data_IF_372550744207
#
_entry.id   IF_372550744207
#
_cell.length_a   1.000
_cell.length_b   1.000
_cell.length_c   1.000
_cell.angle_alpha   90.00
_cell.angle_beta   90.00
_cell.angle_gamma   90.00
#
_symmetry.space_group_name_H-M   'P 1'
#
loop_
_entity.id
_entity.type
_entity.pdbx_description
1 polymer ?
#
# COMPACT_ATOMS: atom_id res chain seq x y z
N UNK A 1 23.86 -11.48 2.91
CA UNK A 1 23.40 -10.28 2.36
C UNK A 1 21.85 -10.15 1.82
N UNK A 2 20.77 -9.36 2.19
CA UNK A 2 19.71 -9.41 1.93
C UNK A 2 19.45 -8.58 0.84
N UNK A 3 18.04 -8.68 -0.04
CA UNK A 3 17.94 -7.97 -1.09
C UNK A 3 16.44 -7.64 -0.74
N UNK A 4 16.79 -5.98 -1.12
CA UNK A 4 15.57 -5.37 -0.94
C UNK A 4 14.67 -5.69 -1.43
N UNK A 5 13.57 -6.34 -0.95
CA UNK A 5 11.90 -6.36 -1.39
C UNK A 5 11.58 -5.05 -1.79
N UNK A 6 10.62 -5.31 -2.96
CA UNK A 6 10.09 -4.05 -3.37
C UNK A 6 8.94 -5.33 -4.10
N UNK A 7 7.82 -4.19 -3.57
CA UNK A 7 6.56 -4.19 -3.96
C UNK A 7 5.57 -3.32 -4.70
N UNK A 8 4.94 -3.85 -5.86
CA UNK A 8 4.36 -3.72 -6.72
C UNK A 8 2.75 -3.66 -6.56
N UNK A 9 2.55 -2.28 -6.51
CA UNK A 9 0.80 -2.33 -6.48
C UNK A 9 0.14 -1.73 -7.80
N UNK A 10 -0.21 -2.72 -8.62
CA UNK A 10 -0.54 -2.16 -9.71
C UNK A 10 -2.36 -2.25 -9.78
N UNK A 11 -2.71 -0.75 -9.99
CA UNK A 11 -4.09 -0.16 -9.61
C UNK A 11 -5.08 -0.23 -10.97
N UNK A 12 -4.32 -0.21 -12.12
CA UNK A 12 -4.94 0.15 -13.39
C UNK A 12 -6.33 -0.85 -13.55
N UNK A 13 -7.12 -0.40 -14.10
CA UNK A 13 -8.19 -0.33 -14.47
C UNK A 13 -9.39 -0.68 -13.17
N UNK A 14 -9.25 -0.48 -11.84
CA UNK A 14 -9.48 -0.91 -10.59
C UNK A 14 -10.92 -0.28 -10.17
N UNK A 15 -12.03 -1.38 -10.48
CA UNK A 15 -13.52 -0.49 -10.35
C UNK A 15 -14.26 -0.30 -9.16
N UNK A 16 -14.07 -0.53 -8.41
CA UNK A 16 -14.66 -0.27 -7.07
C UNK A 16 -13.36 -0.71 -5.64
N UNK A 17 -14.30 -0.19 -4.69
CA UNK A 17 -13.13 -0.40 -3.44
C UNK A 17 -12.81 -1.60 -2.71
N UNK A 18 -13.56 -2.72 -2.99
CA UNK A 18 -13.49 -3.91 -2.62
C UNK A 18 -12.16 -4.63 -3.41
N UNK A 19 -12.36 -3.93 -4.40
CA UNK A 19 -11.29 -4.27 -5.78
C UNK A 19 -9.95 -3.90 -5.20
N UNK A 20 -9.70 -2.61 -4.80
CA UNK A 20 -8.79 -1.74 -4.45
C UNK A 20 -7.86 -2.73 -3.44
N UNK A 21 -8.97 -2.74 -2.13
CA UNK A 21 -8.04 -3.65 -0.98
C UNK A 21 -7.91 -4.91 -1.06
N UNK A 22 -8.41 -5.54 -2.43
CA UNK A 22 -7.87 -7.04 -2.83
C UNK A 22 -6.72 -6.52 -3.59
N UNK A 23 -6.43 -5.80 -4.68
CA UNK A 23 -5.00 -5.41 -4.57
C UNK A 23 -3.98 -5.43 -3.56
N UNK A 24 -3.63 -4.48 -2.94
CA UNK A 24 -3.28 -4.24 -1.65
C UNK A 24 -3.03 -5.66 -1.00
N UNK A 25 -4.03 -6.52 -1.18
CA UNK A 25 -3.82 -8.28 -0.02
C UNK A 25 -2.85 -9.59 -0.92
N UNK A 26 -3.36 -8.46 -2.14
CA UNK A 26 -2.34 -9.90 -2.61
C UNK A 26 -0.79 -9.02 -3.32
N UNK A 27 -0.89 -7.91 -3.06
CA UNK A 27 0.58 -7.15 -3.67
C UNK A 27 1.11 -7.49 -2.83
N UNK A 28 0.91 -7.20 -1.29
CA UNK A 28 1.71 -7.30 0.18
C UNK A 28 1.69 -8.59 0.55
N UNK A 29 1.27 -9.69 0.00
CA UNK A 29 0.85 -10.92 0.46
C UNK A 29 0.45 -11.01 2.02
N UNK A 30 -0.75 -10.07 2.03
CA UNK A 30 -1.69 -10.08 3.45
C UNK A 30 -2.44 -11.36 3.23
N UNK A 31 -2.46 -11.30 4.77
CA UNK A 31 -3.63 -12.50 4.94
C UNK A 31 -5.02 -12.72 4.26
N UNK A 32 -5.75 -13.47 4.21
CA UNK A 32 -7.14 -13.32 3.81
C UNK A 32 -8.06 -12.95 4.77
N UNK A 33 -7.57 -12.76 6.23
CA UNK A 33 -8.44 -12.60 6.69
C UNK A 33 -8.54 -10.56 6.74
N UNK A 34 -7.67 -9.84 6.14
CA UNK A 34 -7.49 -8.93 5.54
C UNK A 34 -8.99 -7.88 6.08
N UNK A 35 -8.78 -7.08 6.78
CA UNK A 35 -10.16 -6.55 6.81
C UNK A 35 -10.60 -5.71 5.70
N UNK A 36 -10.06 -5.39 4.96
CA UNK A 36 -10.25 -4.43 3.34
C UNK A 36 -10.57 -2.73 3.91
N UNK A 37 -10.30 -2.45 5.21
CA UNK A 37 -9.96 -1.03 5.33
C UNK A 37 -8.50 -0.32 5.65
N UNK A 38 -8.85 1.05 5.54
CA UNK A 38 -7.56 1.61 6.28
C UNK A 38 -6.57 1.21 7.31
N UNK A 39 -7.92 1.13 8.36
CA UNK A 39 -7.38 0.70 9.86
C UNK A 39 -6.28 -0.66 10.05
N UNK A 40 -7.15 -1.80 8.97
CA UNK A 40 -6.52 -2.89 8.95
C UNK A 40 -4.94 -2.90 7.74
N UNK A 41 -5.16 -1.65 7.02
CA UNK A 41 -3.94 -1.72 6.50
C UNK A 41 -2.72 -1.29 6.92
N UNK A 42 -3.46 -0.53 7.94
CA UNK A 42 -1.94 0.59 8.84
C UNK A 42 -1.23 -0.71 10.09
N UNK A 43 -2.40 -1.49 10.45
CA UNK A 43 -2.23 -2.59 11.12
C UNK A 43 -1.26 -3.85 10.51
N UNK A 44 -1.59 -4.27 9.45
CA UNK A 44 -0.72 -5.30 8.46
C UNK A 44 0.50 -4.66 7.74
N UNK A 45 0.78 -3.47 7.62
CA UNK A 45 2.15 -2.78 7.49
C UNK A 45 2.81 -2.82 8.48
N UNK A 46 2.62 -2.93 9.28
CA UNK A 46 3.63 -2.51 10.93
C UNK A 46 4.10 -3.89 11.34
N UNK A 47 2.88 -4.65 11.16
CA UNK A 47 3.22 -6.15 11.48
C UNK A 47 3.58 -7.38 10.41
N UNK A 48 2.94 -7.53 9.68
CA UNK A 48 3.64 -8.22 8.26
C UNK A 48 4.34 -7.92 6.97
N UNK A 49 4.60 -6.46 6.68
CA UNK A 49 5.04 -5.74 5.86
C UNK A 49 6.48 -5.83 5.58
N UNK A 50 6.85 -6.69 4.71
CA UNK A 50 8.62 -6.46 5.14
C UNK A 50 9.24 -5.96 3.90
N UNK A 51 8.85 -5.39 3.32
CA UNK A 51 8.93 -4.25 2.03
C UNK A 51 9.80 -3.00 2.19
N UNK A 52 10.70 -2.88 1.59
CA UNK A 52 11.11 -1.58 1.92
C UNK A 52 11.24 -0.87 0.59
N UNK A 53 10.66 -0.71 -0.19
CA UNK A 53 9.99 0.25 -1.44
C UNK A 53 8.67 -0.53 -1.84
N UNK A 54 7.67 0.41 -2.39
CA UNK A 54 6.37 0.28 -2.97
C UNK A 54 6.14 1.29 -3.86
N UNK A 55 5.89 0.06 -4.83
CA UNK A 55 5.58 0.76 -6.11
C UNK A 55 4.00 1.01 -6.64
N UNK A 56 3.52 2.01 -7.35
CA UNK A 56 2.25 2.08 -7.06
C UNK A 56 1.89 2.31 -8.76
N UNK A 57 1.07 1.64 -8.96
CA UNK A 57 0.64 2.04 -10.77
C UNK A 57 -0.41 2.08 -10.84
N UNK A 58 -1.02 3.16 -12.52
CA UNK A 58 -2.28 2.60 -12.41
C UNK A 58 -3.21 3.67 -11.85
N UNK A 59 -2.67 4.45 -11.17
CA UNK A 59 -3.24 5.67 -10.52
C UNK A 59 -4.54 6.65 -10.99
N UNK A 60 -3.47 6.52 -12.28
CA UNK A 60 -4.24 7.89 -13.67
C UNK A 60 -5.43 7.09 -14.41
N UNK A 61 -5.64 5.74 -14.04
CA UNK A 61 -6.22 5.04 -14.63
C UNK A 61 -8.04 4.86 -13.74
N UNK A 62 -8.16 5.40 -12.74
CA UNK A 62 -8.71 5.47 -11.76
C UNK A 62 -9.96 6.65 -11.69
N UNK A 63 -11.75 6.29 -11.27
CA UNK A 63 -12.35 7.23 -11.68
C UNK A 63 -12.30 8.12 -10.26
N UNK A 64 -12.70 9.61 -10.42
CA UNK A 64 -12.89 10.37 -9.30
C UNK A 64 -13.17 10.06 -8.09
N UNK A 65 -14.15 9.20 -8.40
CA UNK A 65 -14.22 8.31 -6.84
C UNK A 65 -13.60 7.58 -5.67
N UNK A 66 -12.35 7.31 -6.21
CA UNK A 66 -11.20 6.89 -5.67
C UNK A 66 -10.22 7.84 -4.63
N UNK A 67 -10.63 9.33 -5.98
CA UNK A 67 -9.92 10.21 -5.11
C UNK A 67 -9.48 10.34 -3.47
N UNK A 68 -10.67 10.02 -3.08
CA UNK A 68 -10.72 10.27 -1.06
C UNK A 68 -9.83 8.82 -0.65
N UNK A 69 -9.86 7.68 -1.58
CA UNK A 69 -9.63 6.49 -1.36
C UNK A 69 -8.05 6.49 -1.11
N UNK A 70 -7.39 7.37 -2.38
CA UNK A 70 -6.00 7.21 -2.44
C UNK A 70 -5.17 8.27 -1.64
N UNK A 71 -5.76 9.23 -1.41
CA UNK A 71 -5.25 10.38 -0.67
C UNK A 71 -5.32 9.63 1.01
N UNK A 72 -6.25 8.93 1.54
CA UNK A 72 -6.07 7.89 2.53
C UNK A 72 -5.07 7.16 2.54
N UNK A 73 -4.85 6.36 1.28
CA UNK A 73 -3.82 5.34 1.26
C UNK A 73 -2.51 6.20 1.83
N UNK A 74 -2.31 7.01 0.76
CA UNK A 74 -0.89 8.00 0.78
C UNK A 74 -0.49 8.45 2.07
N UNK A 75 -1.63 8.94 2.67
CA UNK A 75 -1.64 9.23 4.29
C UNK A 75 -0.98 8.32 5.24
N UNK A 76 -1.98 7.08 5.16
CA UNK A 76 -1.32 5.74 5.79
C UNK A 76 0.32 5.82 5.56
N UNK A 77 0.68 5.50 4.14
CA UNK A 77 1.97 5.16 3.78
C UNK A 77 2.85 5.82 4.12
N UNK A 78 2.65 7.34 4.44
CA UNK A 78 3.28 8.18 4.67
C UNK A 78 3.67 7.90 6.25
N UNK A 79 2.34 7.98 7.07
CA UNK A 79 2.45 7.30 8.46
C UNK A 79 3.39 5.67 8.70
N UNK A 80 3.40 5.15 7.96
CA UNK A 80 4.26 4.09 8.39
C UNK A 80 5.93 4.32 7.48
N UNK A 81 6.01 5.26 6.85
CA UNK A 81 7.69 5.61 5.98
C UNK A 81 7.84 6.23 7.48
N UNK A 82 6.99 7.62 8.63
CA UNK A 82 7.69 7.91 9.34
C UNK A 82 8.32 6.76 10.77
N UNK A 83 7.30 5.62 10.84
CA UNK A 83 7.09 5.03 11.49
C UNK A 83 7.99 4.23 11.43
N UNK A 84 8.55 3.71 10.12
CA UNK A 84 10.01 3.04 10.28
C UNK A 84 11.31 3.96 10.28
N UNK A 85 11.66 4.86 10.09
CA UNK A 85 12.42 5.95 10.28
C UNK A 85 12.68 5.83 11.49
N UNK A 86 11.69 5.91 12.38
CA UNK A 86 11.75 6.02 13.81
C UNK A 86 12.38 4.54 14.48
N UNK A 87 12.75 3.94 13.60
CA UNK A 87 12.85 2.44 14.44
C UNK A 87 14.19 1.54 13.29
N UNK A 88 14.49 3.05 12.38
CA UNK A 88 15.69 2.78 12.10
C UNK A 88 15.53 1.14 10.67
N UNK A 89 14.66 1.79 10.50
CA UNK A 89 13.92 0.67 9.10
C UNK A 89 14.16 2.02 8.08
N UNK A 90 14.32 1.08 6.90
CA UNK A 90 13.48 1.84 5.66
C UNK A 90 12.46 1.47 4.86
N UNK A 91 11.54 2.61 4.48
CA UNK A 91 10.25 2.05 3.77
C UNK A 91 10.38 3.31 2.75
N UNK A 92 9.93 2.98 1.48
CA UNK A 92 10.08 4.52 0.46
C UNK A 92 8.97 3.85 -0.30
N UNK A 93 7.83 4.92 -0.81
CA UNK A 93 7.21 4.63 -1.60
C UNK A 93 6.99 5.55 -3.03
N UNK A 94 6.55 5.15 -4.43
CA UNK A 94 6.45 5.46 -5.28
C UNK A 94 5.20 5.57 -6.31
N UNK A 95 4.81 6.92 -6.61
CA UNK A 95 3.87 6.61 -7.67
C UNK A 95 4.15 6.97 -8.48
N UNK A 96 4.06 5.89 -9.63
CA UNK A 96 4.27 5.93 -11.06
C UNK A 96 3.70 6.01 -11.97
N UNK A 97 2.23 6.16 -11.85
CA UNK A 97 0.92 7.18 -12.31
C UNK A 97 0.18 6.18 -12.58
#
# INVERSE_FOLDING_TARGET
>A
MESKKTVILDLTDCKYLGELHERIRVAFDFPEWYGANWDAFWDLLRSECDAEKLEIKGINTLSKEFDNQIETMKYVLEMFKNNCKKYDEIFEYEIIS
#
